data_IF_950108760798
#
_entry.id   IF_950108760798
#
_cell.length_a   1.000
_cell.length_b   1.000
_cell.length_c   1.000
_cell.angle_alpha   90.00
_cell.angle_beta   90.00
_cell.angle_gamma   90.00
#
_symmetry.space_group_name_H-M   'P 1'
#
loop_
_entity.id
_entity.type
_entity.pdbx_description
1 polymer ?
#
# COMPACT_ATOMS: atom_id res chain seq x y z
N UNK A 1 -26.15 14.18 -29.31
CA UNK A 1 -25.81 12.73 -29.00
C UNK A 1 -25.90 12.08 -27.80
N UNK A 2 -25.88 11.62 -26.82
CA UNK A 2 -25.73 10.78 -25.88
C UNK A 2 -24.78 9.67 -26.09
N UNK A 3 -23.21 9.42 -26.41
CA UNK A 3 -22.32 8.47 -26.48
C UNK A 3 -23.01 7.68 -26.24
N UNK A 4 -23.13 6.31 -26.72
CA UNK A 4 -23.26 4.82 -26.70
C UNK A 4 -22.08 4.44 -25.56
N UNK A 5 -22.75 4.29 -24.72
CA UNK A 5 -21.55 3.35 -23.92
C UNK A 5 -21.24 2.09 -24.32
N UNK A 6 -20.33 1.79 -24.40
CA UNK A 6 -19.64 0.31 -24.98
C UNK A 6 -19.65 -0.95 -24.10
N UNK A 7 -20.17 -1.68 -24.86
CA UNK A 7 -20.92 -2.80 -24.59
C UNK A 7 -19.63 -3.73 -23.56
N UNK A 8 -20.14 -4.43 -22.08
CA UNK A 8 -19.08 -5.02 -21.70
C UNK A 8 -19.05 -6.42 -22.05
N UNK A 9 -18.05 -6.92 -23.05
CA UNK A 9 -17.83 -8.24 -23.55
C UNK A 9 -16.70 -8.51 -22.79
N UNK A 10 -16.37 -10.21 -23.32
CA UNK A 10 -15.21 -10.97 -22.72
C UNK A 10 -13.77 -10.18 -23.45
N UNK A 11 -14.01 -9.86 -24.45
CA UNK A 11 -13.01 -8.81 -25.16
C UNK A 11 -12.32 -7.99 -25.16
N UNK A 12 -13.56 -6.97 -24.03
CA UNK A 12 -13.53 -5.51 -23.55
C UNK A 12 -12.81 -5.59 -22.49
N UNK A 13 -13.17 -6.31 -21.60
CA UNK A 13 -12.50 -7.13 -19.97
C UNK A 13 -10.93 -7.28 -20.40
N UNK A 14 -10.60 -8.55 -21.02
CA UNK A 14 -9.14 -8.82 -21.80
C UNK A 14 -8.58 -7.21 -22.01
N UNK A 15 -8.91 -6.82 -22.70
CA UNK A 15 -8.18 -5.57 -23.32
C UNK A 15 -8.37 -4.51 -22.31
N UNK A 16 -8.92 -4.01 -21.24
CA UNK A 16 -9.04 -3.27 -20.38
C UNK A 16 -7.93 -3.63 -18.90
N UNK A 17 -8.36 -4.90 -18.87
CA UNK A 17 -7.02 -5.67 -18.19
C UNK A 17 -5.74 -5.78 -18.50
N UNK A 18 -5.23 -5.80 -19.95
CA UNK A 18 -4.21 -5.78 -20.26
C UNK A 18 -3.65 -4.63 -20.20
N UNK A 19 -4.29 -3.22 -20.65
CA UNK A 19 -3.94 -1.86 -20.50
C UNK A 19 -3.95 -1.21 -19.34
N UNK A 20 -4.68 -1.98 -18.41
CA UNK A 20 -4.45 -1.71 -16.65
C UNK A 20 -2.95 -2.23 -16.01
N UNK A 21 -2.77 -3.45 -16.30
CA UNK A 21 -1.64 -4.07 -16.12
C UNK A 21 0.16 -3.57 -16.95
N UNK A 22 -0.19 -3.34 -17.82
CA UNK A 22 0.78 -2.39 -18.80
C UNK A 22 1.26 -1.02 -17.93
N UNK A 23 0.35 -0.54 -17.38
CA UNK A 23 0.60 1.13 -16.92
C UNK A 23 0.81 0.98 -15.16
N UNK A 24 -0.11 -0.31 -14.36
CA UNK A 24 -0.37 -0.11 -13.22
C UNK A 24 0.26 -1.85 -12.43
N UNK A 25 0.96 -1.77 -11.42
CA UNK A 25 1.15 -3.19 -10.75
C UNK A 25 0.03 -3.25 -9.53
N UNK A 26 -0.64 -4.60 -9.75
CA UNK A 26 -1.98 -5.00 -9.14
C UNK A 26 -1.54 -6.44 -9.06
N UNK A 27 -2.60 -6.38 -7.52
CA UNK A 27 -3.27 -7.95 -7.38
C UNK A 27 -3.89 -8.62 -8.14
N UNK A 28 -4.38 -9.36 -7.74
CA UNK A 28 -5.32 -10.46 -8.33
C UNK A 28 -7.10 -9.94 -8.16
N UNK A 29 -7.14 -9.58 -6.74
CA UNK A 29 -8.03 -8.75 -6.09
C UNK A 29 -8.29 -7.16 -6.17
N UNK A 30 -6.91 -6.80 -6.54
CA UNK A 30 -7.13 -5.37 -7.70
C UNK A 30 -7.19 -5.33 -8.99
N UNK A 31 -7.30 -5.93 -9.28
CA UNK A 31 -7.41 -6.30 -11.24
C UNK A 31 -8.75 -6.79 -11.01
N UNK A 32 -9.85 -7.62 -10.10
CA UNK A 32 -11.01 -7.69 -10.04
C UNK A 32 -11.92 -6.87 -9.47
N UNK A 33 -11.18 -5.85 -8.68
CA UNK A 33 -11.94 -4.94 -8.44
C UNK A 33 -12.20 -3.68 -10.00
N UNK A 34 -10.96 -3.33 -10.70
CA UNK A 34 -10.85 -2.52 -11.50
C UNK A 34 -12.10 -2.93 -12.82
N UNK A 35 -12.00 -4.30 -12.52
CA UNK A 35 -13.16 -4.68 -14.06
C UNK A 35 -14.28 -4.71 -13.42
N UNK A 36 -14.78 -5.66 -12.17
CA UNK A 36 -15.77 -4.80 -11.43
C UNK A 36 -16.74 -3.28 -11.46
N UNK A 37 -15.49 -2.62 -10.88
CA UNK A 37 -16.02 -1.21 -11.20
C UNK A 37 -16.23 -0.71 -12.67
N UNK A 38 -15.62 -1.30 -13.57
CA UNK A 38 -16.05 -0.96 -15.53
C UNK A 38 -17.58 -1.74 -15.29
N UNK A 39 -17.94 -2.84 -14.90
CA UNK A 39 -19.17 -3.46 -14.81
C UNK A 39 -19.93 -2.58 -14.35
N UNK A 40 -20.08 -2.28 -13.11
CA UNK A 40 -20.59 -1.35 -11.98
C UNK A 40 -21.42 -0.16 -13.33
N UNK A 41 -20.19 0.78 -13.39
CA UNK A 41 -20.07 1.75 -14.36
C UNK A 41 -20.83 1.60 -15.95
N UNK A 42 -20.93 0.71 -16.65
CA UNK A 42 -21.69 0.25 -17.96
C UNK A 42 -23.50 0.05 -17.24
N UNK A 43 -23.16 -0.67 -16.48
CA UNK A 43 -24.94 -1.01 -15.60
C UNK A 43 -25.75 0.27 -15.76
N UNK A 44 -24.67 1.45 -14.84
CA UNK A 44 -25.18 2.59 -14.33
C UNK A 44 -25.35 3.15 -15.61
N UNK A 45 -24.91 3.30 -17.20
CA UNK A 45 -25.13 4.07 -18.08
C UNK A 45 -26.00 2.87 -19.29
N UNK A 46 -27.09 1.84 -18.83
CA UNK A 46 -27.68 0.91 -19.37
C UNK A 46 -27.00 0.47 -20.61
N UNK A 47 -25.58 -0.02 -20.17
CA UNK A 47 -24.95 -0.35 -21.23
C UNK A 47 -25.26 -1.76 -21.35
N UNK A 48 -25.07 -2.64 -22.65
CA UNK A 48 -25.34 -4.18 -22.48
C UNK A 48 -24.22 -4.63 -21.78
N UNK A 49 -24.52 -5.51 -20.68
CA UNK A 49 -23.72 -6.57 -20.41
C UNK A 49 -23.56 -7.89 -20.67
N UNK A 50 -22.28 -8.53 -20.88
CA UNK A 50 -22.54 -10.01 -21.30
C UNK A 50 -22.67 -11.15 -19.85
N UNK A 51 -23.80 -12.48 -20.21
CA UNK A 51 -23.86 -13.55 -19.28
C UNK A 51 -22.77 -13.32 -18.44
N UNK A 52 -23.07 -13.99 -17.53
CA UNK A 52 -21.79 -14.82 -16.75
C UNK A 52 -20.56 -13.84 -16.50
N UNK A 53 -20.74 -12.49 -16.63
CA UNK A 53 -19.59 -11.28 -16.90
C UNK A 53 -18.76 -11.81 -15.05
N UNK A 54 -18.98 -11.78 -14.41
CA UNK A 54 -18.37 -12.37 -12.94
C UNK A 54 -17.62 -13.74 -12.88
N UNK A 55 -18.15 -14.63 -13.64
CA UNK A 55 -17.04 -16.15 -13.99
C UNK A 55 -16.12 -15.38 -15.53
N UNK A 56 -16.46 -14.55 -15.90
CA UNK A 56 -15.54 -13.94 -16.77
C UNK A 56 -13.90 -13.16 -16.74
N UNK A 57 -14.24 -12.39 -15.57
CA UNK A 57 -13.63 -11.46 -14.99
C UNK A 57 -12.72 -12.74 -14.11
N UNK A 58 -13.03 -13.35 -13.20
CA UNK A 58 -12.46 -14.57 -12.96
C UNK A 58 -11.05 -15.52 -13.97
N UNK A 59 -11.71 -16.04 -15.34
CA UNK A 59 -11.00 -16.54 -15.95
C UNK A 59 -10.05 -15.62 -16.35
N UNK A 60 -10.27 -13.95 -16.69
CA UNK A 60 -9.11 -13.10 -16.97
C UNK A 60 -8.16 -12.70 -15.86
N UNK A 61 -8.27 -12.61 -14.69
CA UNK A 61 -7.60 -12.70 -13.50
C UNK A 61 -6.71 -13.86 -13.85
N UNK A 62 -7.22 -15.27 -13.15
CA UNK A 62 -6.76 -16.22 -13.15
C UNK A 62 -5.81 -16.24 -14.95
N UNK A 63 -5.64 -16.10 -15.60
CA UNK A 63 -5.18 -16.17 -17.00
C UNK A 63 -3.65 -15.02 -16.27
N UNK A 64 -3.68 -14.26 -15.88
CA UNK A 64 -2.78 -13.28 -15.70
C UNK A 64 -1.96 -13.48 -14.45
N UNK A 65 -2.27 -14.15 -13.81
CA UNK A 65 -2.23 -14.87 -12.24
C UNK A 65 -0.94 -16.38 -12.92
N UNK A 66 -2.02 -16.85 -13.89
CA UNK A 66 -1.22 -18.03 -14.28
C UNK A 66 0.22 -17.67 -15.15
N UNK A 67 -0.12 -16.59 -16.19
CA UNK A 67 1.05 -15.98 -16.63
C UNK A 67 2.04 -14.66 -15.54
N UNK A 68 2.11 -15.11 -14.55
CA UNK A 68 3.19 -14.64 -14.18
C UNK A 68 3.29 -13.06 -14.15
N UNK A 69 2.01 -12.56 -14.98
CA UNK A 69 1.87 -10.75 -14.83
C UNK A 69 1.41 -10.33 -13.41
N UNK A 70 0.41 -10.27 -12.88
CA UNK A 70 0.07 -10.68 -11.38
C UNK A 70 0.77 -11.95 -10.12
N UNK A 71 1.62 -11.25 -9.49
CA UNK A 71 2.29 -11.57 -8.36
C UNK A 71 2.31 -10.99 -7.10
N UNK A 72 0.92 -11.54 -6.29
CA UNK A 72 0.52 -10.90 -5.43
C UNK A 72 1.50 -10.99 -4.11
N UNK A 73 2.52 -11.64 -4.53
CA UNK A 73 3.47 -12.01 -2.99
C UNK A 73 4.73 -10.87 -3.60
N UNK A 74 5.38 -10.74 -5.26
CA UNK A 74 6.01 -9.87 -5.32
C UNK A 74 5.51 -8.23 -5.44
N UNK A 75 4.37 -8.19 -5.49
CA UNK A 75 3.44 -6.83 -5.20
C UNK A 75 3.61 -6.15 -3.79
N UNK A 76 3.60 -7.63 -2.61
CA UNK A 76 3.08 -7.39 -1.05
C UNK A 76 4.45 -6.89 -0.93
N UNK A 77 6.17 -7.47 -1.04
CA UNK A 77 6.88 -6.95 -0.58
C UNK A 77 7.59 -6.16 -1.15
N UNK A 78 7.08 -5.45 -2.60
CA UNK A 78 7.43 -4.50 -2.94
C UNK A 78 6.85 -3.24 -2.53
N UNK A 79 5.78 -3.56 -2.11
CA UNK A 79 4.70 -2.13 -1.33
C UNK A 79 5.58 -1.88 -0.26
N UNK A 80 5.46 -3.26 0.95
CA UNK A 80 6.26 -2.87 2.52
C UNK A 80 7.48 -1.89 1.92
N UNK A 81 8.46 -2.96 1.05
CA UNK A 81 9.63 -1.75 0.84
C UNK A 81 9.24 -0.28 0.84
N UNK A 82 8.39 0.18 -0.27
CA UNK A 82 8.21 1.28 -0.43
C UNK A 82 7.76 2.18 0.71
N UNK A 83 6.87 1.60 1.15
CA UNK A 83 5.36 2.32 2.49
C UNK A 83 6.56 2.28 3.73
N UNK A 84 7.70 1.23 4.15
CA UNK A 84 8.43 1.64 4.92
C UNK A 84 9.21 2.68 4.67
N UNK A 85 9.88 2.52 3.23
CA UNK A 85 11.05 3.77 3.25
C UNK A 85 10.41 5.20 3.29
N UNK A 86 9.33 5.34 3.31
CA UNK A 86 8.40 6.43 3.34
C UNK A 86 7.82 6.88 4.57
N UNK A 87 8.29 5.91 5.65
CA UNK A 87 7.89 6.01 6.85
C UNK A 87 6.22 5.67 7.55
N UNK A 88 5.78 4.70 6.93
CA UNK A 88 4.52 4.10 7.01
C UNK A 88 4.83 3.31 8.44
N UNK A 89 4.08 3.43 9.77
CA UNK A 89 4.33 1.97 10.37
C UNK A 89 3.46 0.74 9.88
N UNK A 90 3.80 -0.55 10.40
CA UNK A 90 4.03 -1.85 10.19
C UNK A 90 2.21 -2.13 10.50
N UNK A 91 1.72 -1.24 11.42
CA UNK A 91 0.21 -1.91 11.59
C UNK A 91 -0.91 -0.77 10.13
N UNK A 92 -0.09 0.52 9.43
CA UNK A 92 -0.84 1.25 8.89
C UNK A 92 -0.15 0.65 7.34
N UNK A 93 1.06 -0.01 7.19
CA UNK A 93 1.37 -0.86 5.82
C UNK A 93 0.65 -1.89 5.60
N UNK A 94 0.23 -3.15 6.87
CA UNK A 94 -0.12 -4.29 6.80
C UNK A 94 -2.19 -4.39 6.10
N UNK A 95 -2.48 -2.65 6.73
CA UNK A 95 -3.67 -2.38 6.57
C UNK A 95 -3.85 -1.75 5.00
N UNK A 96 -2.84 -1.60 4.55
CA UNK A 96 -2.58 -1.23 3.09
C UNK A 96 -2.68 -2.16 2.25
N UNK A 97 -1.77 -3.13 2.28
CA UNK A 97 -1.63 -4.50 2.15
C UNK A 97 -2.98 -5.28 1.83
N UNK A 98 -3.59 -5.00 2.99
CA UNK A 98 -5.51 -5.67 3.04
C UNK A 98 -5.79 -5.45 2.34
N UNK A 99 -5.75 -3.67 2.10
CA UNK A 99 -6.94 -2.97 1.26
C UNK A 99 -7.03 -3.24 -0.54
N UNK A 100 -5.35 -3.55 -1.01
CA UNK A 100 -5.03 -3.76 -1.56
C UNK A 100 -5.76 -5.46 -2.37
N UNK A 101 -6.08 -5.96 -1.44
CA UNK A 101 -6.26 -7.97 -1.06
C UNK A 101 -4.93 -8.69 -1.36
N UNK A 102 -4.24 -8.63 -0.92
CA UNK A 102 -3.15 -9.07 -0.27
C UNK A 102 -3.78 -10.27 0.62
N UNK A 103 -3.63 -11.42 0.51
CA UNK A 103 -4.25 -12.52 1.77
C UNK A 103 -2.82 -12.36 2.85
N UNK A 104 -3.64 -12.80 4.17
CA UNK A 104 -3.12 -12.72 5.02
C UNK A 104 -1.48 -13.60 5.28
N UNK A 105 -1.54 -14.67 5.00
CA UNK A 105 -0.13 -15.58 4.89
C UNK A 105 0.83 -14.73 3.83
N UNK A 106 0.76 -14.46 2.84
CA UNK A 106 1.52 -13.42 1.93
C UNK A 106 1.52 -12.36 2.71
N UNK A 107 0.97 -11.53 3.00
CA UNK A 107 1.40 -10.35 3.59
C UNK A 107 2.22 -10.75 5.19
N UNK A 108 2.01 -11.33 5.55
CA UNK A 108 2.70 -11.83 6.77
C UNK A 108 4.25 -12.58 6.35
N UNK A 109 4.11 -12.99 5.45
CA UNK A 109 5.64 -12.88 4.32
C UNK A 109 6.49 -12.16 3.88
N UNK A 110 5.44 -11.32 3.18
CA UNK A 110 6.11 -10.08 3.14
C UNK A 110 6.44 -9.17 4.17
N UNK A 111 5.76 -9.07 5.42
CA UNK A 111 6.60 -8.27 6.18
C UNK A 111 7.77 -9.04 6.71
N UNK A 112 7.94 -10.32 7.09
CA UNK A 112 8.67 -10.75 7.93
C UNK A 112 10.08 -11.03 6.64
N UNK A 113 10.03 -11.16 5.41
CA UNK A 113 10.70 -10.70 4.70
C UNK A 113 11.26 -9.40 4.45
N UNK A 114 11.10 -8.70 4.67
CA UNK A 114 11.36 -7.05 4.76
C UNK A 114 12.13 -6.90 5.87
N UNK A 115 11.89 -7.86 7.35
CA UNK A 115 12.72 -7.82 8.47
C UNK A 115 14.30 -8.36 8.21
N UNK A 116 13.82 -9.45 7.26
CA UNK A 116 15.04 -10.27 6.96
C UNK A 116 15.74 -9.37 5.87
N UNK A 117 15.54 -9.13 4.75
CA UNK A 117 16.17 -8.15 3.72
C UNK A 117 16.90 -6.70 4.44
N UNK A 118 16.23 -5.95 6.23
CA UNK A 118 16.84 -5.21 6.63
C UNK A 118 17.80 -5.60 7.84
N UNK A 119 17.59 -6.87 8.02
CA UNK A 119 18.40 -7.22 9.12
C UNK A 119 17.97 -6.91 10.44
N UNK A 120 16.90 -6.57 10.87
CA UNK A 120 16.18 -6.32 11.59
C UNK A 120 15.15 -6.92 12.82
N UNK A 121 14.91 -6.62 13.80
CA UNK A 121 13.81 -7.38 14.32
C UNK A 121 12.63 -6.19 13.92
N UNK A 122 11.40 -6.58 14.44
CA UNK A 122 9.88 -6.22 13.75
C UNK A 122 10.01 -4.53 15.11
N UNK A 123 10.77 -5.01 15.63
CA UNK A 123 10.79 -3.67 16.83
C UNK A 123 11.94 -2.63 16.24
N UNK A 124 12.79 -2.84 15.63
CA UNK A 124 13.97 -1.97 14.83
C UNK A 124 13.27 -1.52 13.62
N UNK A 125 12.50 -2.58 13.06
CA UNK A 125 12.05 -2.08 11.50
C UNK A 125 11.12 -0.79 12.14
N UNK A 126 10.57 -0.95 12.72
CA UNK A 126 9.18 -0.14 13.09
C UNK A 126 9.66 1.50 13.84
N UNK A 127 10.93 1.45 14.38
CA UNK A 127 11.49 2.50 14.91
C UNK A 127 12.33 3.25 13.85
N UNK A 128 12.87 2.54 12.57
CA UNK A 128 13.56 2.84 11.13
C UNK A 128 12.49 3.62 10.64
N UNK A 129 11.10 2.69 10.36
CA UNK A 129 10.05 3.90 9.92
C UNK A 129 9.86 5.13 10.68
N UNK A 130 9.59 5.06 11.68
CA UNK A 130 9.08 6.63 12.45
C UNK A 130 10.17 7.29 12.77
N UNK A 131 11.45 7.16 12.20
CA UNK A 131 12.98 7.99 12.33
C UNK A 131 12.49 8.22 10.56
N UNK A 132 12.64 7.59 9.75
CA UNK A 132 12.04 8.09 7.90
C UNK A 132 10.86 8.96 8.41
N UNK A 133 9.69 8.97 8.66
CA UNK A 133 8.39 9.53 9.08
C UNK A 133 9.14 11.01 9.49
N UNK A 134 9.89 11.10 10.87
CA UNK A 134 10.66 12.22 11.48
C UNK A 134 11.30 12.79 10.25
N UNK A 135 12.14 12.03 9.64
CA UNK A 135 12.89 12.91 8.87
C UNK A 135 12.27 13.98 7.70
N UNK A 136 11.23 13.14 6.90
CA UNK A 136 11.13 13.53 5.88
C UNK A 136 9.67 14.67 6.50
N UNK A 137 9.02 14.59 7.62
CA UNK A 137 8.66 15.91 7.90
C UNK A 137 8.59 16.38 8.85
N UNK A 138 10.48 16.88 8.96
CA UNK A 138 10.98 17.56 10.06
C UNK A 138 10.48 17.49 11.80
N UNK A 139 10.39 16.57 12.19
CA UNK A 139 9.88 15.84 13.34
C UNK A 139 10.26 16.21 14.34
N UNK A 140 10.66 16.34 15.65
CA UNK A 140 11.73 16.27 16.74
C UNK A 140 13.01 17.17 16.49
N UNK A 141 14.04 15.84 16.19
CA UNK A 141 15.14 16.08 16.04
C UNK A 141 15.84 16.57 14.87
N UNK A 142 14.62 16.30 13.52
CA UNK A 142 15.32 17.08 12.43
C UNK A 142 14.51 18.38 12.17
N UNK A 143 14.04 19.00 13.28
CA UNK A 143 13.46 20.46 13.45
C UNK A 143 14.83 21.41 14.45
N UNK A 144 14.86 23.00 14.02
CA UNK A 144 15.77 23.41 14.88
C UNK A 144 15.30 23.15 16.48
N UNK A 145 16.41 23.39 17.34
CA UNK A 145 16.37 22.97 18.95
C UNK A 145 15.12 24.04 19.64
N UNK A 146 15.24 25.29 19.17
CA UNK A 146 14.37 26.25 20.29
C UNK A 146 12.69 25.80 19.35
N UNK A 147 12.80 25.53 18.64
CA UNK A 147 11.19 25.06 18.32
C UNK A 147 10.59 23.54 18.40
N UNK A 148 11.72 22.86 18.76
CA UNK A 148 11.27 21.46 19.02
C UNK A 148 10.12 21.93 20.90
N UNK A 149 10.53 21.80 21.80
CA UNK A 149 9.30 22.20 22.92
C UNK A 149 8.01 22.86 22.44
N UNK A 150 7.88 23.71 21.50
CA UNK A 150 6.57 24.00 21.22
C UNK A 150 5.95 23.13 19.96
N UNK A 151 6.58 22.26 19.39
CA UNK A 151 5.88 21.77 18.01
C UNK A 151 5.93 20.04 19.01
N UNK A 152 6.72 19.63 20.08
CA UNK A 152 6.35 18.06 20.36
C UNK A 152 4.98 17.56 20.48
N UNK A 153 4.04 18.37 21.14
CA UNK A 153 2.74 17.39 20.90
C UNK A 153 2.40 17.09 19.95
N UNK A 154 2.61 18.21 18.74
CA UNK A 154 1.68 18.47 17.41
C UNK A 154 2.56 17.42 16.26
N UNK A 155 4.22 16.50 16.85
CA UNK A 155 5.10 16.07 16.19
C UNK A 155 4.41 14.49 16.83
N UNK A 156 4.12 14.15 17.77
CA UNK A 156 3.47 13.38 18.43
C UNK A 156 2.23 12.62 17.89
N UNK A 157 1.46 13.87 17.91
CA UNK A 157 0.32 14.09 17.15
C UNK A 157 0.46 13.79 15.33
N UNK A 158 1.60 14.11 14.86
CA UNK A 158 1.12 12.92 13.46
C UNK A 158 1.85 11.66 13.65
N UNK A 159 2.85 11.12 14.57
CA UNK A 159 3.11 9.83 14.35
C UNK A 159 1.71 8.86 15.04
N UNK A 160 0.78 9.93 15.82
CA UNK A 160 -0.15 8.71 16.24
C UNK A 160 -0.82 8.68 15.10
N UNK A 161 -1.39 9.91 14.04
CA UNK A 161 -2.37 9.74 13.01
C UNK A 161 -0.63 8.40 11.89
N UNK A 162 0.17 8.78 11.64
CA UNK A 162 0.59 7.67 11.11
C UNK A 162 0.99 6.37 11.38
N UNK A 163 0.27 6.11 12.74
CA UNK A 163 0.02 4.67 13.35
C UNK A 163 1.00 4.08 14.01
N UNK A 164 1.77 5.12 14.31
CA UNK A 164 2.98 4.31 15.38
C UNK A 164 2.63 4.38 16.90
N UNK A 165 3.35 3.28 17.80
CA UNK A 165 2.77 3.58 19.26
C UNK A 165 3.19 4.50 19.69
N UNK A 166 3.18 4.92 20.79
CA UNK A 166 3.41 5.98 21.44
C UNK A 166 4.91 5.96 21.97
N UNK A 167 5.19 4.96 22.60
CA UNK A 167 6.63 4.67 23.15
C UNK A 167 7.60 4.92 21.90
N UNK A 168 7.32 4.32 20.78
CA UNK A 168 7.91 4.84 19.56
C UNK A 168 7.98 6.16 18.88
N UNK A 169 7.45 6.71 18.93
CA UNK A 169 6.90 7.96 18.69
C UNK A 169 7.49 8.86 19.53
N UNK A 170 7.43 8.73 20.87
CA UNK A 170 7.92 9.51 22.27
C UNK A 170 9.64 9.41 21.54
N UNK A 171 10.14 8.35 21.82
CA UNK A 171 11.40 7.78 21.32
C UNK A 171 11.99 8.33 20.20
N UNK A 172 10.88 8.79 19.04
CA UNK A 172 12.20 9.40 18.19
C UNK A 172 11.66 10.83 17.98
N UNK A 173 10.66 10.96 18.66
CA UNK A 173 10.33 13.02 19.04
C UNK A 173 11.65 13.61 20.07
N UNK A 174 11.30 13.14 20.80
CA UNK A 174 12.12 13.06 21.46
C UNK A 174 14.00 12.86 21.89
N UNK A 175 14.19 12.33 20.77
CA UNK A 175 15.63 11.79 20.73
C UNK A 175 16.57 13.19 20.70
N UNK A 176 17.79 13.41 20.87
CA UNK A 176 18.60 14.45 20.94
C UNK A 176 19.26 14.96 19.39
N UNK A 177 19.16 13.78 18.42
CA UNK A 177 19.75 14.02 17.37
C UNK A 177 19.28 13.33 16.67
N UNK A 178 19.40 13.71 14.86
CA UNK A 178 18.98 12.72 14.28
C UNK A 178 20.31 11.65 14.41
N UNK A 179 20.99 11.62 14.83
CA UNK A 179 22.14 10.62 14.86
C UNK A 179 21.69 9.43 15.35
N UNK A 180 21.33 10.05 17.37
CA UNK A 180 21.04 9.77 18.39
C UNK A 180 19.79 8.00 17.66
N UNK A 181 18.84 8.30 16.51
CA UNK A 181 18.13 7.75 15.83
C UNK A 181 18.91 6.38 14.78
N UNK A 182 19.79 6.48 14.24
CA UNK A 182 20.53 5.99 13.22
C UNK A 182 21.72 4.97 13.54
N UNK A 183 21.96 4.68 15.02
CA UNK A 183 22.05 4.20 16.32
C UNK A 183 21.41 3.00 16.77
N UNK A 184 20.23 2.50 16.22
CA UNK A 184 19.33 1.58 16.95
C UNK A 184 18.54 0.72 16.03
#
# INVERSE_FOLDING_TARGET
MKRVARPITAKYLQNAATFYLERYPSTAEGLRRVLNRRVARARMLEAPVMENVKQAIDVIVAKFVDAGVIDDKAFAQTKARSLHRRGTSNRVTRQKLKMAGVAGATLDEAIEGLDVELDVTPAQREQRAAAALARRRRLGPYRPAEARKDHRLRDLATMARAGFAYDVARKVVDAASPDALDET
#
